data_IF_441111558879
#
_entry.id   IF_441111558879
#
_cell.length_a   1.000
_cell.length_b   1.000
_cell.length_c   1.000
_cell.angle_alpha   90.00
_cell.angle_beta   90.00
_cell.angle_gamma   90.00
#
_symmetry.space_group_name_H-M   'P 1'
#
loop_
_entity.id
_entity.type
_entity.pdbx_description
1 polymer ?
#
# COMPACT_ATOMS: atom_id res chain seq x y z
N UNK A 1 -12.50 -36.57 -2.64
CA UNK A 1 -11.34 -35.66 -2.66
C UNK A 1 -11.38 -34.38 -2.41
N UNK A 2 -10.25 -34.18 -0.78
CA UNK A 2 -10.73 -33.19 -0.37
C UNK A 2 -9.58 -32.33 -0.73
N UNK A 3 -9.54 -31.12 -1.11
CA UNK A 3 -8.73 -30.50 -1.50
C UNK A 3 -8.06 -30.19 -0.19
N UNK A 4 -6.83 -30.28 0.45
CA UNK A 4 -6.23 -29.75 1.57
C UNK A 4 -4.94 -28.45 1.02
N UNK A 5 -5.63 -27.37 0.76
CA UNK A 5 -4.87 -26.04 0.60
C UNK A 5 -4.05 -25.70 1.67
N UNK A 6 -2.88 -26.62 1.12
CA UNK A 6 -1.63 -26.12 2.17
C UNK A 6 -1.87 -24.39 1.89
N UNK A 7 -1.83 -24.25 3.07
CA UNK A 7 -1.46 -22.56 3.35
C UNK A 7 -0.44 -22.44 3.68
N UNK A 8 0.70 -21.84 2.87
CA UNK A 8 2.34 -21.32 3.06
C UNK A 8 2.00 -20.29 4.40
N UNK A 9 1.98 -20.64 5.47
CA UNK A 9 2.28 -19.30 6.14
C UNK A 9 3.94 -19.05 6.75
N UNK A 10 4.01 -17.73 5.33
CA UNK A 10 5.49 -17.56 5.83
C UNK A 10 5.50 -16.79 7.29
N UNK A 11 6.04 -17.55 7.98
CA UNK A 11 6.95 -16.47 9.01
C UNK A 11 8.30 -15.73 8.44
N UNK A 12 8.15 -14.70 8.69
CA UNK A 12 9.21 -13.72 8.37
C UNK A 12 9.93 -13.54 9.77
N UNK A 13 11.06 -13.13 9.53
CA UNK A 13 12.19 -12.85 10.92
C UNK A 13 11.97 -11.22 10.88
N UNK A 14 11.39 -10.59 12.10
CA UNK A 14 11.25 -8.97 11.51
C UNK A 14 12.84 -8.44 11.44
N UNK A 15 13.00 -8.50 9.92
CA UNK A 15 14.41 -7.91 9.34
C UNK A 15 13.89 -6.63 8.86
N UNK A 16 12.76 -5.94 9.05
CA UNK A 16 12.29 -4.64 9.13
C UNK A 16 10.88 -3.90 9.42
N UNK A 17 10.52 -2.96 9.95
CA UNK A 17 9.08 -2.59 10.10
C UNK A 17 8.23 -2.54 8.78
N UNK A 18 8.06 -2.55 7.48
CA UNK A 18 7.69 -2.77 6.32
C UNK A 18 7.15 -3.87 6.16
N UNK A 19 6.23 -4.38 5.78
CA UNK A 19 5.35 -5.49 5.75
C UNK A 19 4.34 -5.31 4.55
N UNK A 20 4.55 -5.67 3.52
CA UNK A 20 3.66 -6.24 2.34
C UNK A 20 3.24 -4.01 2.17
N UNK A 21 4.62 -3.12 1.75
CA UNK A 21 4.18 -2.18 1.49
C UNK A 21 3.59 -0.79 2.77
N UNK A 22 3.02 -1.99 4.03
CA UNK A 22 2.46 -1.25 5.12
C UNK A 22 4.07 -0.73 5.84
N UNK A 23 4.33 0.33 6.06
CA UNK A 23 5.37 1.22 6.93
C UNK A 23 4.84 0.98 8.51
N UNK A 24 4.96 -0.12 9.34
CA UNK A 24 4.99 -0.02 10.97
C UNK A 24 5.48 0.99 11.93
N UNK A 25 6.92 1.48 11.22
CA UNK A 25 7.45 2.52 11.80
C UNK A 25 6.75 3.71 12.09
N UNK A 26 5.58 3.78 11.28
CA UNK A 26 5.23 5.53 11.58
C UNK A 26 4.02 5.31 12.44
N UNK A 27 3.58 4.12 13.13
CA UNK A 27 2.55 3.97 13.91
C UNK A 27 3.62 4.60 15.31
N UNK A 28 3.48 6.00 16.08
CA UNK A 28 3.28 5.86 17.90
C UNK A 28 3.47 5.00 18.73
N UNK A 29 4.48 4.81 19.55
CA UNK A 29 4.09 4.65 20.52
C UNK A 29 2.92 5.17 21.62
N UNK A 30 1.94 4.22 22.00
CA UNK A 30 0.76 4.30 22.18
C UNK A 30 0.57 3.53 23.53
N UNK A 31 -0.78 4.33 24.87
CA UNK A 31 -1.11 3.70 25.51
C UNK A 31 -1.96 3.48 25.70
N UNK A 32 -3.38 2.59 25.64
CA UNK A 32 -4.16 1.80 25.51
C UNK A 32 -5.07 1.54 26.56
N UNK A 33 -6.14 2.03 27.36
CA UNK A 33 -6.67 0.97 28.99
C UNK A 33 -7.79 0.42 27.75
N UNK A 34 -8.10 -0.84 28.71
CA UNK A 34 -8.67 -1.92 28.43
C UNK A 34 -8.95 -3.05 29.48
N UNK A 35 -10.38 -3.46 29.35
CA UNK A 35 -10.12 -4.72 30.66
C UNK A 35 -10.48 -5.70 30.02
N UNK A 36 -9.75 -6.89 30.78
CA UNK A 36 -9.80 -8.32 30.38
C UNK A 36 -10.73 -8.85 30.45
N UNK A 37 -11.14 -9.95 29.56
CA UNK A 37 -12.83 -10.41 29.88
C UNK A 37 -12.51 -11.08 31.04
N UNK A 38 -13.91 -11.10 31.28
CA UNK A 38 -14.07 -12.05 32.82
C UNK A 38 -13.34 -11.61 34.10
N UNK A 39 -12.72 -10.17 34.01
CA UNK A 39 -11.72 -9.39 35.06
C UNK A 39 -12.45 -8.20 35.20
N UNK A 40 -13.16 -7.47 36.77
CA UNK A 40 -13.71 -6.59 36.86
C UNK A 40 -12.29 -4.98 36.41
N UNK A 41 -11.07 -5.36 36.39
CA UNK A 41 -10.45 -4.36 36.37
C UNK A 41 -9.86 -4.30 35.35
N UNK A 42 -9.95 -2.78 35.14
CA UNK A 42 -9.37 -1.69 33.96
C UNK A 42 -7.42 -2.15 33.66
N UNK A 43 -6.78 -2.67 32.59
CA UNK A 43 -5.06 -3.15 32.27
C UNK A 43 -4.94 -1.55 31.46
N UNK A 44 -3.95 -1.25 31.48
CA UNK A 44 -3.31 -0.10 30.65
C UNK A 44 -2.42 -1.09 29.38
N UNK A 45 -1.98 -1.22 28.14
CA UNK A 45 -1.04 -1.60 27.72
C UNK A 45 -0.71 -0.65 26.89
N UNK A 46 0.62 -0.46 27.00
CA UNK A 46 1.81 0.61 26.44
C UNK A 46 2.25 -0.35 25.25
N UNK A 47 2.02 0.47 23.78
CA UNK A 47 2.48 -0.55 22.63
C UNK A 47 2.86 0.18 21.70
N UNK A 48 4.01 -0.47 21.16
CA UNK A 48 4.93 -0.38 20.46
C UNK A 48 5.09 -1.06 18.69
N UNK A 49 4.16 -0.76 17.92
CA UNK A 49 4.09 -1.93 17.02
C UNK A 49 5.53 -2.71 16.66
N UNK A 50 6.42 -1.27 16.01
CA UNK A 50 7.91 -2.03 15.49
C UNK A 50 8.34 -0.42 15.21
N UNK A 51 9.52 -0.25 15.81
CA UNK A 51 10.47 0.89 15.42
C UNK A 51 12.40 0.34 15.62
N UNK A 52 12.58 0.61 14.33
CA UNK A 52 13.78 0.20 14.24
C UNK A 52 13.92 -0.95 14.41
N UNK A 53 13.27 -2.00 13.96
CA UNK A 53 13.05 -3.84 14.32
C UNK A 53 12.54 -4.56 15.23
N UNK A 54 12.50 -3.35 16.49
CA UNK A 54 11.93 -3.67 17.36
C UNK A 54 10.26 -3.48 18.41
N UNK A 55 9.83 -4.15 18.69
CA UNK A 55 8.83 -4.04 19.18
C UNK A 55 8.16 -4.56 20.27
N UNK A 56 7.47 -3.73 20.89
CA UNK A 56 7.06 -4.43 22.53
C UNK A 56 5.76 -4.21 23.03
N UNK A 57 5.03 -4.81 23.86
CA UNK A 57 3.87 -4.37 24.56
C UNK A 57 4.35 -4.68 25.83
N UNK A 58 3.90 -3.68 26.87
CA UNK A 58 4.01 -3.61 28.01
C UNK A 58 2.77 -3.65 28.73
N UNK A 59 2.39 -4.49 29.64
CA UNK A 59 1.25 -4.78 30.67
C UNK A 59 1.60 -4.20 31.94
N UNK A 60 0.35 -3.22 32.32
CA UNK A 60 0.21 -2.64 33.98
C UNK A 60 -0.68 -2.93 34.01
N UNK A 61 -0.33 -4.20 35.29
CA UNK A 61 -1.75 -4.45 36.55
C UNK A 61 -1.55 -3.93 37.32
N UNK A 62 -2.47 -3.49 38.35
CA UNK A 62 -2.47 -2.72 39.58
C UNK A 62 -1.80 -3.56 40.12
N UNK A 63 -0.56 -2.90 41.21
CA UNK A 63 -0.24 -3.93 42.20
C UNK A 63 0.77 -4.68 42.06
N UNK A 64 1.25 -4.93 40.88
CA UNK A 64 2.14 -5.77 40.15
C UNK A 64 3.18 -5.55 39.09
N UNK A 65 4.33 -6.10 39.10
CA UNK A 65 5.46 -5.06 37.96
C UNK A 65 4.97 -5.20 37.08
N UNK A 66 5.12 -3.91 35.72
CA UNK A 66 5.20 -4.18 34.65
C UNK A 66 5.23 -5.68 33.67
N UNK A 67 4.53 -5.83 32.54
CA UNK A 67 5.12 -7.12 32.07
C UNK A 67 5.35 -6.90 30.66
N UNK A 68 6.20 -6.71 29.99
CA UNK A 68 7.21 -6.57 28.78
C UNK A 68 7.18 -7.45 27.72
N UNK A 69 6.56 -7.47 26.53
CA UNK A 69 6.94 -9.02 26.01
C UNK A 69 7.55 -8.14 24.70
N UNK A 70 7.94 -8.85 23.70
CA UNK A 70 8.72 -8.01 22.68
C UNK A 70 8.39 -8.56 21.21
N UNK A 71 8.53 -8.34 20.65
CA UNK A 71 8.10 -8.86 18.76
C UNK A 71 9.38 -9.75 18.86
N UNK A 72 8.41 -10.88 18.43
CA UNK A 72 8.30 -11.83 17.62
C UNK A 72 8.71 -11.78 16.17
N UNK A 73 7.49 -12.15 15.51
CA UNK A 73 7.12 -11.39 14.35
C UNK A 73 6.30 -10.96 13.94
N UNK A 74 5.46 -11.59 12.63
CA UNK A 74 4.15 -10.76 12.26
C UNK A 74 3.54 -12.24 11.12
N UNK A 75 2.47 -12.02 10.99
CA UNK A 75 1.79 -12.50 9.93
C UNK A 75 0.62 -11.84 9.17
N UNK A 76 0.57 -11.99 7.53
CA UNK A 76 -0.41 -11.04 7.38
C UNK A 76 -1.60 -12.16 6.67
N UNK A 77 -2.53 -11.75 6.84
CA UNK A 77 -3.70 -12.66 6.78
C UNK A 77 -4.50 -12.32 5.55
N UNK A 78 -5.34 -13.47 4.78
CA UNK A 78 -6.01 -12.53 3.62
C UNK A 78 -6.92 -11.60 3.69
N UNK A 79 -6.63 -10.38 3.30
CA UNK A 79 -7.73 -9.35 3.30
C UNK A 79 -7.02 -7.90 4.09
N UNK A 80 -5.49 -7.69 4.07
CA UNK A 80 -5.00 -6.95 4.55
C UNK A 80 -5.48 -6.45 6.13
N UNK A 81 -5.15 -7.95 6.84
CA UNK A 81 -4.60 -7.76 7.83
C UNK A 81 -3.78 -8.33 8.22
N UNK A 82 -3.05 -7.31 9.24
CA UNK A 82 -1.33 -7.35 10.06
C UNK A 82 -1.56 -7.94 11.39
N UNK A 83 -1.21 -9.15 11.80
CA UNK A 83 -1.54 -10.18 13.10
C UNK A 83 0.15 -9.97 13.60
N UNK A 84 0.51 -9.29 14.83
CA UNK A 84 1.77 -9.03 15.44
C UNK A 84 1.79 -10.18 16.65
N UNK A 85 2.78 -10.71 16.48
CA UNK A 85 3.10 -12.04 17.71
C UNK A 85 4.20 -11.20 18.66
N UNK A 86 4.03 -11.08 20.00
CA UNK A 86 4.98 -10.15 21.22
C UNK A 86 4.96 -11.98 22.09
N UNK A 87 5.85 -11.26 22.96
CA UNK A 87 5.91 -12.93 23.59
C UNK A 87 7.25 -12.52 24.53
N UNK A 88 7.36 -12.90 25.82
CA UNK A 88 7.60 -12.35 27.03
C UNK A 88 9.36 -13.35 27.28
N UNK A 89 10.04 -12.70 26.89
CA UNK A 89 11.39 -13.47 27.28
C UNK A 89 12.08 -13.31 28.75
N UNK A 90 12.31 -14.68 29.31
CA UNK A 90 13.34 -15.62 28.92
C UNK A 90 12.19 -16.83 29.28
N UNK A 91 10.60 -16.55 29.72
CA UNK A 91 9.73 -16.92 30.38
C UNK A 91 8.33 -16.87 29.29
N UNK A 92 8.59 -18.25 28.53
CA UNK A 92 6.88 -17.95 27.49
C UNK A 92 5.61 -17.85 28.34
N UNK A 93 5.83 -17.44 29.52
CA UNK A 93 4.61 -17.63 29.98
C UNK A 93 3.57 -16.71 29.40
N UNK A 94 3.82 -15.29 28.52
CA UNK A 94 2.62 -14.86 27.92
C UNK A 94 3.08 -14.28 26.58
N UNK A 95 2.51 -14.73 25.73
CA UNK A 95 2.46 -14.09 24.05
C UNK A 95 0.79 -13.05 24.30
N UNK A 96 1.06 -12.06 23.41
CA UNK A 96 0.41 -11.79 22.80
C UNK A 96 -0.20 -11.37 21.32
N UNK A 97 -1.20 -11.40 20.86
CA UNK A 97 -1.19 -11.70 19.40
C UNK A 97 -2.40 -10.68 19.47
N UNK A 98 -1.68 -9.28 18.39
CA UNK A 98 -2.20 -8.08 18.03
C UNK A 98 -2.61 -8.16 16.65
N UNK A 99 -4.19 -8.32 16.03
CA UNK A 99 -4.31 -7.72 14.80
C UNK A 99 -4.62 -6.66 14.79
N UNK A 100 -4.43 -5.96 13.26
CA UNK A 100 -4.36 -4.40 13.12
C UNK A 100 -5.16 -4.58 12.02
N UNK A 101 -5.86 -3.38 11.76
CA UNK A 101 -6.69 -3.10 10.66
C UNK A 101 -6.47 -1.45 10.58
N UNK A 102 -7.23 -1.13 9.69
CA UNK A 102 -7.42 -0.11 9.14
C UNK A 102 -8.11 0.92 10.07
N UNK A 103 -7.52 2.13 10.59
CA UNK A 103 -8.35 3.14 11.45
C UNK A 103 -8.13 4.42 11.04
N UNK A 104 -9.38 5.26 11.54
CA UNK A 104 -9.50 6.94 11.53
C UNK A 104 -7.98 7.77 11.93
N UNK A 105 -7.52 7.13 13.06
CA UNK A 105 -6.28 7.59 13.48
C UNK A 105 -5.32 7.35 13.40
N UNK A 106 -3.74 8.66 13.29
CA UNK A 106 -2.50 7.36 13.09
C UNK A 106 -1.81 7.14 14.26
N UNK A 107 -2.28 6.85 15.18
CA UNK A 107 -1.91 6.35 16.61
C UNK A 107 -2.63 5.29 16.52
N UNK A 108 -2.33 3.61 17.50
CA UNK A 108 -2.85 3.09 17.49
C UNK A 108 -4.94 3.40 18.52
N UNK A 109 -5.94 2.88 18.34
CA UNK A 109 -6.71 2.83 19.22
C UNK A 109 -7.59 1.70 18.96
N UNK A 110 -8.40 1.19 20.49
CA UNK A 110 -9.37 0.11 20.27
C UNK A 110 -10.40 0.50 19.37
N UNK A 111 -11.14 -0.71 18.83
CA UNK A 111 -12.45 -0.95 18.32
C UNK A 111 -13.17 0.37 18.85
N UNK A 112 -13.48 -0.10 20.09
CA UNK A 112 -14.61 0.50 21.01
C UNK A 112 -14.00 0.58 22.11
N UNK A 113 -14.78 1.52 22.71
CA UNK A 113 -14.25 2.55 24.26
C UNK A 113 -14.54 1.62 25.32
N UNK A 114 -15.22 0.47 25.59
CA UNK A 114 -15.57 -0.60 26.56
C UNK A 114 -15.09 -1.97 25.65
N UNK A 115 -13.51 -1.82 24.85
CA UNK A 115 -13.11 -3.22 24.30
C UNK A 115 -12.57 -4.08 25.61
N UNK A 116 -13.02 -5.40 25.37
CA UNK A 116 -12.30 -6.27 26.06
C UNK A 116 -11.29 -7.31 25.49
N UNK A 117 -10.09 -7.44 25.82
CA UNK A 117 -9.26 -8.21 25.46
C UNK A 117 -9.64 -9.61 25.95
N UNK A 118 -9.59 -10.31 24.85
CA UNK A 118 -9.45 -11.96 25.32
C UNK A 118 -7.99 -12.91 25.52
N UNK A 119 -8.59 -13.43 26.92
CA UNK A 119 -7.28 -14.12 27.20
C UNK A 119 -7.76 -15.69 27.44
N UNK A 120 -6.57 -16.05 26.64
CA UNK A 120 -6.90 -18.16 26.72
C UNK A 120 -6.03 -18.18 27.66
N UNK A 121 -6.51 -19.00 28.93
CA UNK A 121 -4.80 -19.39 29.97
C UNK A 121 -4.95 -20.92 29.38
N UNK A 122 -4.02 -21.33 28.71
CA UNK A 122 -3.88 -22.81 28.56
C UNK A 122 -2.21 -23.66 29.39
N UNK A 123 -2.38 -24.17 29.87
CA UNK A 123 -1.36 -25.00 31.19
C UNK A 123 -0.18 -24.05 31.08
N UNK A 124 -0.74 -23.02 32.19
CA UNK A 124 0.29 -22.03 32.51
C UNK A 124 1.13 -20.42 31.74
N UNK A 125 0.34 -21.15 30.18
CA UNK A 125 0.44 -20.01 29.35
C UNK A 125 -0.29 -18.59 29.49
N UNK A 126 -0.62 -17.60 29.46
CA UNK A 126 -1.50 -16.19 29.42
C UNK A 126 -1.36 -16.21 27.75
N UNK A 127 -2.37 -16.13 26.87
CA UNK A 127 -1.76 -15.94 25.34
C UNK A 127 -3.29 -14.33 25.65
N UNK A 128 -2.85 -13.88 25.15
CA UNK A 128 -3.79 -12.52 24.79
C UNK A 128 -4.29 -12.36 23.24
N UNK A 129 -5.45 -12.03 23.20
CA UNK A 129 -6.25 -11.71 21.68
C UNK A 129 -6.43 -9.96 22.20
N UNK A 130 -6.11 -9.53 21.01
CA UNK A 130 -5.94 -7.95 21.28
C UNK A 130 -6.18 -7.71 19.16
N UNK A 131 -7.40 -6.55 18.74
CA UNK A 131 -7.34 -5.72 17.71
C UNK A 131 -7.39 -4.04 17.75
N UNK A 132 -6.25 -3.72 17.00
CA UNK A 132 -6.69 -2.12 17.07
C UNK A 132 -6.58 -1.64 15.72
N UNK A 133 -6.93 -0.84 15.74
CA UNK A 133 -7.05 0.43 14.62
C UNK A 133 -5.66 1.23 14.28
N UNK A 134 -5.69 1.50 13.05
CA UNK A 134 -4.60 2.74 13.07
C UNK A 134 -5.10 2.92 11.17
N UNK A 135 -4.63 4.62 10.76
CA UNK A 135 -4.40 4.83 9.50
C UNK A 135 -2.84 4.47 8.99
N UNK A 136 -2.21 4.29 9.64
CA UNK A 136 -1.31 3.53 8.37
C UNK A 136 -1.45 2.34 8.10
N UNK A 137 -2.69 1.41 8.21
CA UNK A 137 -2.81 0.26 7.71
C UNK A 137 -3.78 0.72 6.66
N UNK A 138 -4.31 1.79 6.28
CA UNK A 138 -5.44 2.27 5.44
C UNK A 138 -5.03 2.15 4.20
N UNK A 139 -5.49 1.92 2.77
CA UNK A 139 -5.04 2.28 1.86
C UNK A 139 -5.04 3.53 1.26
N UNK A 140 -4.81 4.62 1.90
CA UNK A 140 -5.14 6.00 1.44
C UNK A 140 -3.80 6.40 1.86
N UNK A 141 -3.24 5.66 3.45
CA UNK A 141 -2.44 6.19 3.58
C UNK A 141 -0.95 5.68 2.75
N UNK A 142 -1.04 4.57 1.69
CA UNK A 142 -0.20 4.25 0.63
C UNK A 142 -0.02 5.51 -0.39
N UNK A 143 -1.20 5.69 -0.51
CA UNK A 143 -1.68 6.64 -1.57
C UNK A 143 -0.95 7.95 -1.40
N UNK A 144 -0.78 8.84 -0.58
CA UNK A 144 -0.45 10.06 -0.37
C UNK A 144 0.98 10.64 -0.74
N UNK A 145 1.92 9.76 -0.78
CA UNK A 145 3.19 9.99 -1.60
C UNK A 145 3.90 9.03 -2.27
N UNK A 146 3.53 7.92 -2.44
CA UNK A 146 4.38 7.03 -3.30
C UNK A 146 3.54 7.49 -4.93
N UNK A 147 4.07 7.90 -5.56
CA UNK A 147 4.45 8.25 -7.34
C UNK A 147 4.94 7.10 -7.92
N UNK A 148 4.16 6.33 -7.89
CA UNK A 148 4.34 4.90 -8.69
C UNK A 148 5.68 4.80 -9.82
N UNK A 149 5.55 3.46 -9.91
CA UNK A 149 6.61 3.30 -11.55
C UNK A 149 6.29 4.22 -12.85
N UNK A 150 4.96 4.46 -13.04
CA UNK A 150 4.00 4.66 -13.96
C UNK A 150 4.48 7.00 -13.77
N UNK A 151 4.84 7.45 -12.75
CA UNK A 151 4.94 8.51 -12.36
C UNK A 151 6.58 9.29 -12.81
N UNK A 152 7.12 8.36 -12.13
CA UNK A 152 8.88 8.25 -12.83
C UNK A 152 8.45 8.41 -14.20
N UNK A 153 7.37 7.39 -14.91
CA UNK A 153 7.82 7.23 -16.29
C UNK A 153 7.55 8.48 -16.98
N UNK A 154 6.10 9.01 -16.44
CA UNK A 154 5.33 9.99 -16.67
C UNK A 154 6.88 11.55 -16.84
N UNK A 155 7.08 11.49 -15.89
CA UNK A 155 8.49 12.90 -15.94
C UNK A 155 9.38 12.81 -16.89
N UNK A 156 10.17 11.29 -16.76
CA UNK A 156 10.68 11.31 -17.62
C UNK A 156 10.40 11.67 -19.19
N UNK A 157 8.99 11.02 -19.85
CA UNK A 157 9.00 11.33 -21.38
C UNK A 157 8.16 12.71 -21.55
N UNK A 158 7.83 13.44 -19.99
CA UNK A 158 7.23 14.91 -20.71
C UNK A 158 9.00 15.80 -20.29
N UNK A 159 9.59 15.62 -19.60
CA UNK A 159 10.73 16.39 -18.66
C UNK A 159 11.81 15.93 -20.34
N UNK A 160 11.82 14.84 -21.08
CA UNK A 160 12.66 14.20 -21.81
C UNK A 160 12.18 15.13 -23.23
N UNK A 161 11.24 14.71 -23.52
CA UNK A 161 10.31 15.55 -24.49
C UNK A 161 10.46 17.11 -24.68
N UNK A 162 10.27 17.72 -23.61
CA UNK A 162 10.39 19.70 -23.34
C UNK A 162 11.92 19.77 -23.64
N UNK A 163 13.07 18.53 -23.01
CA UNK A 163 14.02 18.73 -23.59
C UNK A 163 15.03 18.85 -24.64
N UNK A 164 14.33 18.07 -25.70
CA UNK A 164 14.70 17.79 -26.69
C UNK A 164 13.85 18.51 -27.38
N UNK A 165 13.07 19.50 -27.63
CA UNK A 165 12.58 20.87 -28.46
C UNK A 165 13.34 21.64 -27.83
N UNK A 166 13.43 22.34 -27.11
CA UNK A 166 14.74 23.44 -26.18
C UNK A 166 16.12 23.19 -27.03
N UNK A 167 16.38 22.26 -26.82
CA UNK A 167 17.45 21.97 -27.35
C UNK A 167 17.81 21.89 -28.75
N UNK A 168 16.95 21.58 -29.39
CA UNK A 168 17.03 21.52 -31.08
C UNK A 168 16.19 22.62 -31.64
N UNK A 169 15.60 23.61 -30.71
CA UNK A 169 15.43 24.87 -31.20
C UNK A 169 16.46 25.67 -31.05
N UNK A 170 17.57 25.88 -30.10
CA UNK A 170 18.54 26.69 -29.75
C UNK A 170 19.35 25.96 -30.63
N UNK A 171 19.53 24.75 -31.14
CA UNK A 171 20.79 24.54 -32.20
C UNK A 171 19.84 25.12 -33.80
N UNK A 172 18.76 24.81 -33.76
CA UNK A 172 19.04 25.22 -34.99
C UNK A 172 18.57 26.88 -35.12
N UNK A 173 18.11 27.73 -34.29
CA UNK A 173 18.30 29.24 -34.38
C UNK A 173 20.32 29.20 -34.72
N UNK A 174 20.94 28.75 -33.51
CA UNK A 174 22.34 29.11 -33.79
C UNK A 174 22.70 28.81 -34.92
N UNK A 175 22.41 28.07 -35.70
CA UNK A 175 23.51 27.07 -36.29
C UNK A 175 23.10 27.03 -38.05
N UNK A 176 21.56 27.47 -38.22
CA UNK A 176 20.93 27.72 -39.55
C UNK A 176 20.32 28.76 -39.60
N UNK A 177 20.20 29.74 -38.89
CA UNK A 177 19.54 31.36 -38.85
C UNK A 177 18.25 30.98 -39.37
N UNK A 178 17.37 29.93 -38.83
CA UNK A 178 15.88 29.53 -39.39
C UNK A 178 15.25 30.36 -38.72
N UNK A 179 14.25 30.66 -38.84
CA UNK A 179 12.65 31.96 -38.57
C UNK A 179 11.92 30.60 -38.77
N UNK A 180 10.63 31.23 -38.02
CA UNK A 180 9.20 30.32 -37.74
C UNK A 180 9.03 29.16 -38.25
N UNK A 181 8.21 28.24 -38.00
CA UNK A 181 7.73 26.98 -38.24
C UNK A 181 8.81 26.09 -38.84
N UNK A 182 10.07 26.87 -39.31
CA UNK A 182 10.94 26.07 -39.48
C UNK A 182 12.12 25.48 -38.68
N UNK A 183 12.30 26.28 -37.49
CA UNK A 183 12.47 25.59 -35.59
C UNK A 183 12.12 24.68 -35.47
N UNK A 184 11.04 24.07 -35.55
CA UNK A 184 10.46 23.11 -35.10
C UNK A 184 11.39 21.52 -35.61
N UNK A 185 11.84 20.78 -34.52
CA UNK A 185 12.26 19.43 -35.28
C UNK A 185 11.25 18.95 -35.99
N UNK A 186 12.03 17.38 -37.10
CA UNK A 186 10.76 16.74 -37.75
C UNK A 186 9.49 17.56 -37.59
N UNK A 187 8.84 18.55 -38.66
CA UNK A 187 7.31 19.09 -38.82
C UNK A 187 6.55 17.94 -38.91
N UNK A 188 6.72 16.75 -39.79
CA UNK A 188 6.15 15.75 -40.10
C UNK A 188 5.71 14.97 -38.71
N UNK A 189 6.65 14.39 -37.84
CA UNK A 189 5.91 13.91 -36.81
C UNK A 189 4.73 14.85 -35.89
N UNK A 190 5.44 15.72 -35.76
CA UNK A 190 4.51 16.68 -34.74
C UNK A 190 2.99 16.67 -35.31
N UNK A 191 2.83 16.87 -36.72
CA UNK A 191 1.95 17.18 -37.27
C UNK A 191 0.47 15.72 -36.90
N UNK A 192 1.73 14.30 -37.10
CA UNK A 192 1.01 13.01 -36.59
C UNK A 192 1.01 12.80 -35.15
N UNK A 193 1.92 13.38 -34.59
CA UNK A 193 1.61 13.10 -32.70
C UNK A 193 -0.08 13.13 -32.01
N UNK A 194 -0.57 14.09 -32.49
CA UNK A 194 -2.29 14.33 -32.02
C UNK A 194 -2.34 12.49 -32.08
N UNK A 195 -2.32 11.99 -33.61
CA UNK A 195 -3.04 10.85 -33.84
C UNK A 195 -2.61 9.71 -32.84
N UNK A 196 -1.18 9.73 -32.87
CA UNK A 196 -0.49 8.68 -32.26
C UNK A 196 -0.71 8.76 -30.80
N UNK A 197 -1.11 9.97 -29.73
CA UNK A 197 -1.52 10.13 -28.75
C UNK A 197 -3.09 8.95 -28.49
N UNK A 198 -4.18 9.75 -29.84
CA UNK A 198 -5.46 9.32 -30.02
C UNK A 198 -5.36 7.79 -30.18
N UNK A 199 -4.49 7.38 -30.82
CA UNK A 199 -4.20 5.78 -31.20
C UNK A 199 -4.24 4.92 -29.70
N UNK A 200 -2.79 5.50 -29.27
CA UNK A 200 -2.54 5.02 -27.83
C UNK A 200 -3.55 5.28 -26.64
N UNK A 201 -4.52 6.08 -26.55
CA UNK A 201 -5.67 6.30 -25.56
C UNK A 201 -6.58 5.43 -26.23
N UNK A 202 -6.70 5.39 -27.47
CA UNK A 202 -7.81 3.75 -27.71
C UNK A 202 -7.59 2.83 -27.39
N UNK A 203 -6.26 2.02 -27.74
CA UNK A 203 -5.65 1.20 -27.52
C UNK A 203 -5.43 1.09 -25.86
N UNK A 204 -5.29 1.52 -24.71
CA UNK A 204 -5.20 1.57 -23.29
C UNK A 204 -6.45 1.40 -23.08
N UNK A 205 -7.51 2.31 -23.37
CA UNK A 205 -9.24 2.01 -23.33
C UNK A 205 -9.78 0.49 -23.44
N UNK A 206 -9.23 -0.32 -24.61
CA UNK A 206 -10.10 -1.04 -24.74
C UNK A 206 -9.15 -2.38 -24.20
N UNK A 207 -7.86 -1.97 -23.57
CA UNK A 207 -6.71 -3.18 -22.94
C UNK A 207 -7.37 -3.07 -21.67
N UNK A 208 -7.66 -1.97 -21.08
CA UNK A 208 -8.21 -1.74 -19.87
C UNK A 208 -10.19 -2.61 -19.39
N UNK A 209 -10.72 -2.06 -20.44
CA UNK A 209 -12.44 -2.09 -20.57
C UNK A 209 -12.08 -3.68 -20.65
N UNK A 210 -11.03 -4.56 -21.12
CA UNK A 210 -11.50 -6.38 -20.85
C UNK A 210 -10.74 -6.82 -19.89
N UNK A 211 -10.23 -6.41 -19.32
CA UNK A 211 -9.88 -6.48 -17.63
C UNK A 211 -10.67 -5.76 -16.35
N UNK A 212 -11.90 -5.27 -16.77
CA UNK A 212 -13.04 -5.14 -16.29
C UNK A 212 -13.98 -5.65 -16.25
N UNK A 213 -13.94 -6.66 -17.06
CA UNK A 213 -15.06 -7.98 -17.41
C UNK A 213 -15.85 -7.68 -17.83
N UNK A 214 -16.60 -6.39 -19.26
CA UNK A 214 -17.07 -6.32 -19.67
C UNK A 214 -16.76 -6.52 -20.94
N UNK A 215 -17.57 -7.23 -21.77
CA UNK A 215 -17.38 -8.48 -22.74
C UNK A 215 -17.81 -7.74 -23.86
N UNK A 216 -17.21 -7.00 -24.30
CA UNK A 216 -17.19 -5.98 -25.20
C UNK A 216 -15.96 -6.90 -26.39
N UNK A 217 -16.56 -6.90 -27.80
CA UNK A 217 -15.99 -8.02 -28.67
C UNK A 217 -15.21 -6.81 -29.14
N UNK A 218 -13.87 -6.38 -29.10
CA UNK A 218 -12.63 -5.49 -29.54
C UNK A 218 -13.37 -5.17 -31.12
N UNK A 219 -13.72 -4.27 -31.77
CA UNK A 219 -13.50 -3.97 -33.16
C UNK A 219 -12.13 -4.70 -33.57
N UNK A 220 -11.60 -4.90 -34.61
CA UNK A 220 -10.26 -5.86 -35.35
C UNK A 220 -9.93 -3.74 -35.81
N UNK A 221 -8.72 -3.88 -35.45
CA UNK A 221 -8.63 -2.32 -35.90
C UNK A 221 -8.77 -1.70 -37.34
N UNK A 222 -8.81 -2.75 -38.40
CA UNK A 222 -9.33 -2.09 -39.34
C UNK A 222 -10.72 -2.12 -39.12
N UNK A 223 -11.29 -2.38 -38.94
CA UNK A 223 -12.77 -2.05 -38.82
C UNK A 223 -13.34 -0.52 -38.25
N UNK A 224 -12.30 0.09 -37.86
CA UNK A 224 -12.52 1.17 -37.29
C UNK A 224 -11.90 2.63 -38.13
N UNK A 225 -10.91 2.56 -38.79
CA UNK A 225 -10.28 3.18 -39.99
C UNK A 225 -11.43 3.08 -41.60
N UNK A 226 -11.59 1.91 -41.77
CA UNK A 226 -12.99 1.99 -42.79
C UNK A 226 -14.02 2.73 -42.58
N UNK A 227 -14.69 3.10 -41.44
CA UNK A 227 -16.05 3.51 -41.11
C UNK A 227 -15.63 5.13 -41.31
N UNK A 228 -14.87 5.84 -40.91
CA UNK A 228 -14.15 6.90 -40.47
C UNK A 228 -14.32 7.70 -42.30
N UNK A 229 -13.72 6.60 -43.14
CA UNK A 229 -13.01 7.45 -44.36
C UNK A 229 -15.04 7.54 -45.27
N UNK A 230 -16.02 7.03 -44.47
CA UNK A 230 -17.29 7.00 -45.46
C UNK A 230 -18.11 7.91 -44.90
N UNK A 231 -17.39 8.82 -44.33
CA UNK A 231 -18.50 10.36 -43.47
C UNK A 231 -17.81 11.14 -44.09
N UNK A 232 -16.94 11.46 -44.60
CA UNK A 232 -16.25 12.47 -45.91
C UNK A 232 -16.89 13.01 -46.76
N UNK A 233 -17.53 12.33 -47.89
CA UNK A 233 -17.61 12.04 -49.03
C UNK A 233 -19.11 12.47 -49.01
N UNK A 234 -20.03 13.02 -48.01
CA UNK A 234 -21.32 13.00 -48.43
C UNK A 234 -21.53 14.62 -47.93
#
# INVERSE_FOLDING_TARGET
>A
MVFMSNFWTTRALVTSCIINDYDLSVIPETTLSARQEGLPFVYNWTILPCNDNKGYVTLFRPQEKPKTMTLKGFNVMFGREIQLTFSAIPTISSTMLLTLHCGNTDALKWPSEDYNISNDRTSGFDMYYATALSTALCPDALSKNRCGVGCVFVVFIFGGLAMYIVVTVIWNFFRQDKCGKSLLPHPAFWADFPFLLRDGAVYFYWKLARYFGRGYRSPTYEQVYENGDVTKNS
#
